data_IF_301042150012
#
_entry.id   IF_301042150012
#
_cell.length_a   1.000
_cell.length_b   1.000
_cell.length_c   1.000
_cell.angle_alpha   90.00
_cell.angle_beta   90.00
_cell.angle_gamma   90.00
#
_symmetry.space_group_name_H-M   'P 1'
#
loop_
_entity.id
_entity.type
_entity.pdbx_description
1 polymer ?
#
# COMPACT_ATOMS: atom_id res chain seq x y z
N UNK A 1 -27.87 -0.68 8.38
CA UNK A 1 -26.35 -0.29 7.00
C UNK A 1 -25.79 0.94 8.19
N UNK A 2 -24.76 0.68 7.91
CA UNK A 2 -23.91 1.64 8.66
C UNK A 2 -23.86 3.05 7.80
N UNK A 3 -23.63 4.30 8.43
CA UNK A 3 -23.63 5.55 7.86
C UNK A 3 -21.78 5.07 6.61
N UNK A 4 -20.76 4.45 7.37
CA UNK A 4 -19.81 4.60 6.35
C UNK A 4 -19.32 3.58 5.53
N UNK A 5 -20.56 2.50 5.62
CA UNK A 5 -21.31 1.68 4.80
C UNK A 5 -22.09 2.36 3.23
N UNK A 6 -22.21 3.06 3.32
CA UNK A 6 -23.02 3.87 2.72
C UNK A 6 -22.26 4.96 1.81
N UNK A 7 -21.54 5.61 3.01
CA UNK A 7 -20.31 6.27 2.24
C UNK A 7 -19.17 6.01 1.27
N UNK A 8 -18.83 4.15 1.66
CA UNK A 8 -18.11 3.98 0.94
C UNK A 8 -18.75 3.55 -0.54
N UNK A 9 -19.75 3.57 -0.53
CA UNK A 9 -20.93 2.85 -1.45
C UNK A 9 -21.11 4.35 -2.63
N UNK A 10 -21.15 5.22 -2.05
CA UNK A 10 -21.42 6.50 -2.95
C UNK A 10 -20.08 6.68 -3.19
N UNK A 11 -19.25 6.63 -2.45
CA UNK A 11 -17.62 7.45 -3.25
C UNK A 11 -17.34 5.97 -4.27
N UNK A 12 -16.97 4.66 -4.49
CA UNK A 12 -17.18 3.48 -4.74
C UNK A 12 -17.93 4.04 -6.30
N UNK A 13 -19.28 4.06 -6.19
CA UNK A 13 -20.07 5.01 -7.41
C UNK A 13 -19.58 5.78 -7.94
N UNK A 14 -19.30 7.23 -7.27
CA UNK A 14 -18.91 8.14 -7.96
C UNK A 14 -17.50 8.08 -8.71
N UNK A 15 -16.49 6.98 -8.25
CA UNK A 15 -14.90 7.03 -8.85
C UNK A 15 -15.25 5.92 -10.18
N UNK A 16 -16.16 4.83 -10.35
CA UNK A 16 -16.37 4.05 -10.88
C UNK A 16 -17.29 4.85 -12.32
N UNK A 17 -18.19 6.23 -11.94
CA UNK A 17 -18.48 7.10 -12.62
C UNK A 17 -17.62 7.88 -13.68
N UNK A 18 -17.09 8.14 -13.08
CA UNK A 18 -15.90 9.02 -13.71
C UNK A 18 -14.46 8.29 -14.51
N UNK A 19 -14.70 6.67 -14.41
CA UNK A 19 -13.59 6.00 -15.15
C UNK A 19 -12.46 5.77 -14.60
N UNK A 20 -12.58 6.08 -12.99
CA UNK A 20 -11.00 6.41 -12.16
C UNK A 20 -10.96 4.77 -11.38
N UNK A 21 -12.10 3.95 -12.24
CA UNK A 21 -12.12 2.73 -11.21
C UNK A 21 -10.55 1.81 -11.38
N UNK A 22 -10.16 1.98 -12.65
CA UNK A 22 -8.61 1.89 -13.08
C UNK A 22 -7.33 2.51 -12.69
N UNK A 23 -7.98 3.93 -12.43
CA UNK A 23 -6.96 4.53 -11.41
C UNK A 23 -6.55 4.07 -10.15
N UNK A 24 -7.60 3.66 -9.32
CA UNK A 24 -7.88 3.28 -7.87
C UNK A 24 -7.87 2.20 -7.46
N UNK A 25 -7.65 1.00 -8.72
CA UNK A 25 -6.62 -0.51 -8.21
C UNK A 25 -5.43 -0.29 -8.87
N UNK A 26 -4.98 0.25 -9.48
CA UNK A 26 -3.33 0.82 -9.62
C UNK A 26 -3.04 1.61 -8.35
N UNK A 27 -3.69 2.70 -8.03
CA UNK A 27 -3.15 3.47 -6.75
C UNK A 27 -3.26 2.45 -5.77
N UNK A 28 -4.08 1.57 -5.54
CA UNK A 28 -4.66 0.65 -4.46
C UNK A 28 -2.95 -0.03 -4.36
N UNK A 29 -3.18 -0.79 -5.80
CA UNK A 29 -1.73 -2.13 -5.96
C UNK A 29 -0.30 -1.23 -5.70
N UNK A 30 -0.14 -0.24 -6.04
CA UNK A 30 1.50 1.08 -6.27
C UNK A 30 1.13 1.25 -4.56
N UNK A 31 0.57 1.31 -3.65
CA UNK A 31 0.83 1.98 -2.59
C UNK A 31 1.10 0.38 -1.71
N UNK A 32 0.18 -1.06 -2.01
CA UNK A 32 0.97 -1.72 -1.74
C UNK A 32 2.41 -2.24 -1.36
N UNK A 33 2.60 -1.65 -2.94
CA UNK A 33 4.19 -2.35 -3.51
C UNK A 33 5.58 -1.38 -3.27
N UNK A 34 4.51 -0.19 -2.59
CA UNK A 34 5.70 0.89 -1.97
C UNK A 34 5.85 0.67 -0.41
N UNK A 35 4.88 0.28 0.27
CA UNK A 35 4.96 -0.37 1.52
C UNK A 35 6.01 -1.74 1.95
N UNK A 36 5.59 -2.58 0.39
CA UNK A 36 6.39 -4.14 0.83
C UNK A 36 8.06 -3.55 0.38
N UNK A 37 7.89 -2.70 -0.21
CA UNK A 37 9.71 -2.00 -0.96
C UNK A 37 9.97 -1.32 0.80
N UNK A 38 9.42 -1.04 1.13
CA UNK A 38 9.54 0.08 2.39
C UNK A 38 10.62 -1.20 3.53
N UNK A 39 9.48 -2.16 3.69
CA UNK A 39 9.77 -3.15 5.06
C UNK A 39 10.99 -4.55 4.05
N UNK A 40 10.89 -4.33 2.57
CA UNK A 40 12.34 -4.93 2.51
C UNK A 40 13.51 -4.19 2.51
N UNK A 41 13.71 -3.06 2.18
CA UNK A 41 14.50 -2.17 2.08
C UNK A 41 15.33 -1.62 4.05
N UNK A 42 13.97 -1.98 5.07
CA UNK A 42 14.64 -1.93 6.42
C UNK A 42 15.25 -3.39 6.30
N UNK A 43 14.09 -4.17 6.10
CA UNK A 43 14.67 -5.73 6.45
C UNK A 43 16.57 -5.76 5.46
N UNK A 44 16.94 -5.16 4.31
CA UNK A 44 18.00 -5.61 3.63
C UNK A 44 18.98 -4.54 5.03
N UNK A 45 18.64 -3.60 5.52
CA UNK A 45 19.19 -2.59 6.05
C UNK A 45 19.33 -3.29 7.69
N UNK A 46 18.44 -3.71 8.22
CA UNK A 46 18.55 -4.55 9.28
C UNK A 46 19.50 -5.59 9.71
N UNK A 47 19.23 -6.01 8.19
CA UNK A 47 20.54 -7.50 8.29
C UNK A 47 22.00 -6.72 7.29
N UNK A 48 21.97 -5.89 6.93
CA UNK A 48 23.57 -5.09 6.48
C UNK A 48 24.40 -5.19 8.28
N UNK A 49 23.29 -4.40 8.73
CA UNK A 49 23.70 -4.06 10.23
C UNK A 49 24.28 -5.20 10.59
N UNK A 50 23.87 -6.13 10.26
CA UNK A 50 23.80 -7.28 11.68
C UNK A 50 24.85 -8.14 11.18
N UNK A 51 25.16 -8.21 9.65
CA UNK A 51 26.61 -8.99 9.11
C UNK A 51 27.67 -7.84 9.39
N UNK A 52 27.93 -6.98 9.57
CA UNK A 52 28.67 -5.34 9.85
C UNK A 52 29.05 -5.99 11.65
N UNK A 53 27.97 -6.65 12.18
CA UNK A 53 28.29 -6.82 13.62
C UNK A 53 28.81 -8.09 14.16
N UNK A 54 28.88 -9.09 13.10
CA UNK A 54 29.76 -10.17 13.49
C UNK A 54 30.89 -10.10 13.84
N UNK A 55 32.10 -10.43 15.06
CA UNK A 55 33.04 -10.10 15.25
C UNK A 55 33.51 -11.34 14.67
N UNK A 56 34.58 -11.25 13.31
CA UNK A 56 35.62 -11.64 13.34
C UNK A 56 36.35 -12.29 14.51
#
# INVERSE_FOLDING_TARGET
MSVKAMMATILQNQLTSRGVHSLIRTARRSWSLIEHLRELELNLAAREIADDREPH
#
